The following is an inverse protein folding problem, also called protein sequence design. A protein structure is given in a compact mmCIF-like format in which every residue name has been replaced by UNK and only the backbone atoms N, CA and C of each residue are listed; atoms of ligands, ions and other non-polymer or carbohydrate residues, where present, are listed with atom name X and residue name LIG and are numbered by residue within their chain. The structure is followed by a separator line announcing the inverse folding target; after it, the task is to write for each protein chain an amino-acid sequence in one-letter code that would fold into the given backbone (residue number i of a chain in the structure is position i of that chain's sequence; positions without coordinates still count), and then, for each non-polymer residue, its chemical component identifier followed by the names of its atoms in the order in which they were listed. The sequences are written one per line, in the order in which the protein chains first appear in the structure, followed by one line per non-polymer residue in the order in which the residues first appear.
data_IF_123020932260
#
_entry.id   IF_123020932260
#
_cell.length_a   1.000
_cell.length_b   1.000
_cell.length_c   1.000
_cell.angle_alpha   90.00
_cell.angle_beta   90.00
_cell.angle_gamma   90.00
#
_symmetry.space_group_name_H-M   'P 1'
#
loop_
_entity.id
_entity.type
_entity.pdbx_description
1 polymer ?
#
# COMPACT_ATOMS: atom_id res chain seq x y z
N UNK A 1 17.78 37.94 -3.57
CA UNK A 1 16.51 37.73 -4.74
C UNK A 1 15.21 38.20 -4.34
N UNK A 2 14.65 39.02 -4.88
CA UNK A 2 13.42 39.76 -4.04
C UNK A 2 12.64 38.63 -4.57
N UNK A 3 11.36 38.04 -3.23
CA UNK A 3 10.71 37.23 -3.80
C UNK A 3 9.20 37.39 -4.65
N UNK A 4 9.12 38.82 -4.71
CA UNK A 4 8.13 39.31 -5.65
C UNK A 4 8.68 38.92 -7.54
N UNK A 5 9.93 39.18 -7.27
CA UNK A 5 10.87 39.20 -9.06
C UNK A 5 10.16 37.48 -8.79
N UNK A 6 10.50 36.71 -8.33
CA UNK A 6 10.49 35.14 -8.56
C UNK A 6 8.83 34.92 -9.05
N UNK A 7 8.19 35.17 -8.25
CA UNK A 7 6.48 34.99 -8.68
C UNK A 7 6.37 35.13 -10.30
N UNK A 8 6.53 36.39 -10.50
CA UNK A 8 6.75 36.92 -11.94
C UNK A 8 7.15 35.16 -12.78
N UNK A 9 7.97 34.52 -12.77
CA UNK A 9 8.35 33.55 -13.41
C UNK A 9 7.37 32.57 -13.36
N UNK A 10 6.58 32.16 -12.43
CA UNK A 10 5.79 31.37 -11.87
C UNK A 10 4.68 30.82 -12.52
N UNK A 11 4.08 32.26 -13.10
CA UNK A 11 2.80 32.43 -13.72
C UNK A 11 3.38 31.70 -15.27
N UNK A 12 4.67 31.42 -15.96
CA UNK A 12 5.48 31.05 -16.99
C UNK A 12 5.62 29.52 -16.76
N UNK A 13 5.23 28.62 -16.26
CA UNK A 13 5.95 27.33 -15.78
C UNK A 13 4.59 26.67 -16.57
N UNK A 14 5.42 25.86 -17.36
CA UNK A 14 4.44 24.65 -17.40
C UNK A 14 4.09 23.68 -16.22
N UNK A 15 2.38 22.88 -16.61
CA UNK A 15 2.06 22.33 -15.10
C UNK A 15 2.80 20.98 -14.56
N UNK A 16 4.28 21.11 -16.13
CA UNK A 16 5.16 19.85 -15.59
C UNK A 16 6.23 20.26 -14.76
N UNK A 17 6.81 21.75 -15.24
CA UNK A 17 7.95 22.08 -14.48
C UNK A 17 7.74 22.94 -13.10
N UNK A 18 5.96 23.39 -12.49
CA UNK A 18 5.88 23.87 -11.52
C UNK A 18 5.54 22.60 -10.79
N UNK A 19 4.87 21.02 -11.15
CA UNK A 19 4.62 20.32 -10.51
C UNK A 19 6.33 19.71 -9.69
N UNK A 20 7.27 19.81 -10.57
CA UNK A 20 8.73 19.69 -10.42
C UNK A 20 8.96 20.65 -9.19
N UNK A 21 8.88 21.81 -9.60
CA UNK A 21 9.40 22.94 -8.38
C UNK A 21 8.66 22.62 -7.15
N UNK A 22 7.51 22.50 -7.10
CA UNK A 22 6.37 22.52 -6.07
C UNK A 22 6.82 20.82 -4.89
N UNK A 23 7.15 19.81 -5.98
CA UNK A 23 7.73 18.95 -5.17
C UNK A 23 9.43 18.90 -4.64
N UNK A 24 10.45 19.97 -4.87
CA UNK A 24 11.34 19.82 -4.48
C UNK A 24 11.16 21.34 -3.43
N UNK A 25 10.43 21.99 -3.47
CA UNK A 25 10.26 23.17 -1.97
C UNK A 25 9.58 21.87 -1.17
N UNK A 26 8.70 21.08 -1.23
CA UNK A 26 8.44 20.23 -0.31
C UNK A 26 9.32 19.51 0.22
N UNK A 27 10.37 18.27 -0.89
CA UNK A 27 11.50 18.13 0.08
C UNK A 27 12.45 18.89 1.26
N UNK A 28 12.33 20.26 0.62
CA UNK A 28 13.48 21.39 1.70
C UNK A 28 11.84 21.85 2.88
N UNK A 29 11.33 21.12 2.95
CA UNK A 29 10.28 22.12 3.99
C UNK A 29 9.88 23.76 4.04
N UNK A 30 9.66 24.19 2.29
CA UNK A 30 10.00 25.05 2.06
C UNK A 30 8.37 25.68 1.89
N UNK A 31 7.33 25.70 2.66
CA UNK A 31 5.89 25.87 2.96
C UNK A 31 5.55 27.03 1.90
N UNK A 32 6.40 28.33 2.35
CA UNK A 32 5.94 29.79 1.70
C UNK A 32 6.83 29.27 -0.13
N UNK A 33 7.27 28.81 -0.62
CA UNK A 33 7.90 28.37 -1.66
C UNK A 33 6.55 27.76 -2.15
N UNK A 34 6.17 26.16 -1.69
CA UNK A 34 4.58 25.72 -2.23
C UNK A 34 3.52 26.49 -2.30
N UNK A 35 3.62 27.41 -1.59
CA UNK A 35 2.62 28.13 -1.42
C UNK A 35 2.14 29.16 -2.83
N UNK A 36 3.49 29.82 -2.76
CA UNK A 36 3.54 30.62 -4.04
C UNK A 36 3.97 30.06 -4.62
N UNK A 37 3.81 28.62 -5.65
CA UNK A 37 3.81 27.58 -6.69
C UNK A 37 2.37 27.58 -6.73
N UNK A 38 1.74 27.63 -5.93
CA UNK A 38 0.40 26.77 -6.42
C UNK A 38 -0.60 28.23 -6.06
N UNK A 39 -0.41 29.21 -5.73
CA UNK A 39 -0.92 30.31 -6.01
C UNK A 39 -0.65 31.39 -6.89
N UNK A 40 0.34 31.33 -7.92
CA UNK A 40 0.76 31.21 -9.27
C UNK A 40 -0.19 30.80 -10.12
N UNK A 41 -0.57 29.30 -10.13
CA UNK A 41 -0.95 28.44 -11.16
C UNK A 41 -2.03 29.29 -11.67
N UNK A 42 -2.07 29.44 -13.31
CA UNK A 42 -3.45 29.19 -13.50
C UNK A 42 -4.49 28.64 -13.29
N UNK A 43 -5.73 28.84 -12.58
CA UNK A 43 -6.84 28.13 -12.44
C UNK A 43 -7.59 27.78 -13.62
N UNK A 44 -7.81 26.19 -13.55
CA UNK A 44 -9.02 25.98 -14.69
C UNK A 44 -10.01 25.05 -14.50
N UNK A 45 -11.05 25.65 -14.86
CA UNK A 45 -12.53 24.81 -14.63
C UNK A 45 -12.41 23.34 -15.34
N UNK A 46 -12.11 22.53 -14.21
CA UNK A 46 -12.90 20.58 -14.64
C UNK A 46 -13.75 20.22 -14.40
N UNK A 47 -14.79 19.76 -16.06
CA UNK A 47 -16.03 18.86 -15.52
C UNK A 47 -15.22 17.76 -15.97
N UNK A 48 -16.09 17.01 -15.27
CA UNK A 48 -16.03 15.09 -14.68
C UNK A 48 -17.29 14.61 -14.14
N UNK A 49 -17.10 13.95 -14.61
CA UNK A 49 -18.78 12.66 -13.93
C UNK A 49 -18.79 12.69 -12.96
N UNK A 50 -19.72 12.99 -11.97
CA UNK A 50 -20.11 12.99 -10.56
C UNK A 50 -19.29 11.47 -10.05
N UNK A 51 -19.60 10.67 -10.63
CA UNK A 51 -18.48 9.33 -10.01
C UNK A 51 -16.85 9.52 -10.58
N UNK A 52 -16.24 10.39 -11.00
CA UNK A 52 -15.07 10.72 -11.21
C UNK A 52 -14.14 10.59 -9.87
N UNK A 53 -14.25 11.50 -8.75
CA UNK A 53 -14.04 11.36 -7.64
C UNK A 53 -13.80 10.18 -7.34
N UNK A 54 -15.10 9.33 -6.88
CA UNK A 54 -15.15 8.02 -6.53
C UNK A 54 -14.28 7.05 -7.32
N UNK A 55 -14.54 6.60 -8.68
CA UNK A 55 -13.78 6.15 -9.24
C UNK A 55 -11.84 6.55 -9.24
N UNK A 56 -11.36 7.70 -9.08
CA UNK A 56 -10.17 8.05 -8.52
C UNK A 56 -9.54 7.08 -7.17
N UNK A 57 -10.70 7.15 -6.02
CA UNK A 57 -9.80 7.38 -4.84
C UNK A 57 -10.34 5.90 -4.92
N UNK A 58 -10.88 4.73 -5.40
CA UNK A 58 -11.07 3.62 -5.62
C UNK A 58 -9.77 2.84 -6.87
N UNK A 59 -10.19 3.48 -7.45
CA UNK A 59 -8.14 3.37 -8.18
C UNK A 59 -6.94 3.45 -7.35
N UNK A 60 -6.76 4.68 -6.87
CA UNK A 60 -6.15 4.42 -6.04
C UNK A 60 -5.93 3.41 -4.80
N UNK A 61 -6.78 3.27 -4.08
CA UNK A 61 -6.81 2.18 -2.98
C UNK A 61 -6.33 0.45 -3.67
N UNK A 62 -6.17 0.01 -5.28
CA UNK A 62 -6.11 -0.45 -5.85
C UNK A 62 -4.75 -0.42 -6.11
N UNK A 63 -4.02 0.54 -6.25
CA UNK A 63 -2.69 0.31 -6.57
C UNK A 63 -1.96 0.45 -5.19
N UNK A 64 -2.54 1.01 -3.95
CA UNK A 64 -1.81 1.06 -2.95
C UNK A 64 -1.95 -1.17 -2.62
N UNK A 65 -3.22 -1.21 -2.72
CA UNK A 65 -2.95 -2.73 -2.31
C UNK A 65 -2.23 -3.29 -3.14
N UNK A 66 -2.18 -3.33 -4.34
CA UNK A 66 -1.18 -3.76 -5.22
C UNK A 66 0.06 -3.55 -4.75
N UNK A 67 0.66 -2.33 -5.11
CA UNK A 67 1.93 -2.37 -4.19
C UNK A 67 2.27 -2.80 -2.74
N UNK A 68 1.63 -2.54 -1.63
CA UNK A 68 1.25 -3.99 -0.53
C UNK A 68 1.69 -4.89 -1.20
N UNK A 69 0.97 -5.41 -2.16
CA UNK A 69 1.21 -7.03 -2.08
C UNK A 69 2.53 -7.41 -2.87
N UNK A 70 2.62 -6.70 -3.69
CA UNK A 70 4.24 -6.46 -4.91
C UNK A 70 5.01 -6.66 -3.75
N UNK A 71 5.63 -5.85 -2.35
CA UNK A 71 6.34 -5.62 -1.46
C UNK A 71 6.26 -6.67 -0.93
N UNK A 72 5.10 -6.97 -0.08
CA UNK A 72 5.21 -8.36 0.79
C UNK A 72 6.35 -9.49 -0.10
N UNK A 73 5.69 -10.10 -1.71
CA UNK A 73 5.80 -10.84 -2.15
C UNK A 73 7.40 -10.81 -2.16
N UNK A 74 8.11 -9.87 -2.91
CA UNK A 74 9.26 -9.55 -2.67
C UNK A 74 10.27 -9.45 -1.46
N UNK A 75 9.46 -9.43 -0.28
CA UNK A 75 10.03 -9.85 1.00
C UNK A 75 9.71 -11.19 1.29
N UNK A 76 8.98 -11.73 1.01
CA UNK A 76 8.67 -13.33 0.80
C UNK A 76 9.88 -14.06 -0.18
N UNK A 77 10.01 -13.97 -1.02
CA UNK A 77 10.99 -14.73 -1.86
C UNK A 77 12.71 -14.50 -1.51
N UNK A 78 12.65 -12.55 -1.36
CA UNK A 78 13.99 -12.33 -0.47
C UNK A 78 14.36 -13.58 0.98
N UNK A 79 13.26 -14.01 1.65
CA UNK A 79 13.37 -14.18 2.64
C UNK A 79 13.70 -16.45 2.65
N UNK A 80 12.66 -16.28 1.76
CA UNK A 80 12.80 -18.26 1.02
C UNK A 80 14.11 -18.48 0.21
N UNK A 81 14.34 -17.27 -0.66
CA UNK A 81 15.71 -17.80 -1.05
C UNK A 81 17.89 -17.21 -0.18
N UNK A 82 17.14 -16.83 0.65
CA UNK A 82 18.41 -16.61 1.57
C UNK A 82 18.15 -18.04 2.57
N UNK A 83 17.02 -18.66 2.51
CA UNK A 83 17.25 -20.00 3.48
C UNK A 83 17.86 -21.25 2.74
N UNK A 84 17.73 -21.28 1.08
CA UNK A 84 18.54 -22.20 0.52
C UNK A 84 19.78 -22.13 0.39
N UNK A 85 20.23 -20.20 0.71
CA UNK A 85 21.81 -20.62 0.76
C UNK A 85 22.57 -21.19 2.00
N UNK A 86 21.49 -21.20 3.26
CA UNK A 86 21.93 -21.70 4.47
C UNK A 86 21.76 -22.93 5.06
N UNK A 87 21.19 -23.67 3.96
CA UNK A 87 20.81 -25.19 3.68
C UNK A 87 22.02 -25.99 4.69
N UNK A 88 23.62 -25.88 4.52
CA UNK A 88 24.15 -26.39 5.17
C UNK A 88 24.78 -26.09 6.60
N UNK A 89 24.19 -25.21 6.87
CA UNK A 89 24.53 -24.67 8.47
C UNK A 89 22.92 -24.53 9.09
N UNK A 90 22.58 -25.34 10.05
CA UNK A 90 21.37 -24.97 10.81
C UNK A 90 20.57 -23.50 10.34
N UNK A 91 19.07 -23.95 9.99
CA UNK A 91 18.60 -23.01 9.26
C UNK A 91 18.13 -22.19 10.56
N UNK A 92 18.54 -20.30 11.00
CA UNK A 92 18.23 -19.89 11.71
C UNK A 92 16.89 -19.86 12.03
N UNK A 93 16.49 -19.99 13.66
CA UNK A 93 14.97 -20.31 13.74
C UNK A 93 14.26 -18.67 13.43
N UNK A 94 14.70 -17.78 13.80
CA UNK A 94 14.18 -16.39 13.03
C UNK A 94 14.07 -16.29 12.06
N UNK A 95 14.24 -16.83 10.97
CA UNK A 95 14.12 -16.72 9.85
C UNK A 95 13.03 -17.30 9.54
N UNK A 96 12.93 -18.82 10.00
CA UNK A 96 11.42 -19.26 9.67
C UNK A 96 10.24 -18.71 10.06
N UNK A 97 10.17 -17.78 11.77
CA UNK A 97 8.99 -17.53 12.10
C UNK A 97 8.96 -16.08 11.39
N UNK A 98 10.13 -15.43 10.78
CA UNK A 98 10.18 -13.87 9.71
C UNK A 98 8.97 -14.47 8.30
N UNK A 99 9.31 -15.63 7.91
CA UNK A 99 8.77 -16.00 6.63
C UNK A 99 7.43 -16.54 7.13
N UNK A 100 7.27 -16.73 7.77
CA UNK A 100 5.55 -17.45 8.51
C UNK A 100 4.88 -15.95 8.97
N UNK A 101 5.65 -14.87 9.22
CA UNK A 101 5.06 -13.59 9.52
C UNK A 101 4.39 -12.78 8.06
N UNK A 102 5.48 -12.74 7.05
CA UNK A 102 5.25 -12.22 5.78
C UNK A 102 3.97 -13.13 5.62
N UNK A 103 4.38 -15.02 5.36
CA UNK A 103 3.42 -15.38 4.19
C UNK A 103 1.87 -15.09 5.04
N UNK A 104 1.67 -15.34 6.28
CA UNK A 104 0.87 -14.37 6.96
C UNK A 104 -0.10 -13.18 6.74
N UNK A 105 1.09 -12.09 6.53
CA UNK A 105 0.60 -10.69 6.28
C UNK A 105 0.28 -10.89 4.53
N UNK A 106 0.45 -11.62 3.73
CA UNK A 106 0.07 -11.41 2.00
C UNK A 106 -1.25 -12.87 2.23
N UNK A 107 -1.41 -13.54 3.05
CA UNK A 107 -2.79 -13.85 2.65
C UNK A 107 -3.95 -13.40 3.61
N UNK A 108 -3.65 -12.76 4.53
CA UNK A 108 -4.78 -11.88 5.75
C UNK A 108 -5.19 -10.41 4.76
N UNK A 109 -3.74 -9.66 3.89
CA UNK A 109 -4.42 -8.40 3.09
C UNK A 109 -5.10 -9.33 2.14
N UNK A 110 -4.91 -10.45 1.41
CA UNK A 110 -5.98 -10.75 -0.06
C UNK A 110 -6.95 -11.12 0.45
N UNK A 111 -7.15 -11.90 1.49
CA UNK A 111 -8.63 -12.30 2.10
C UNK A 111 -9.08 -10.93 2.58
N UNK A 112 -8.51 -9.62 3.05
CA UNK A 112 -9.12 -8.64 4.12
C UNK A 112 -9.68 -7.75 2.25
N UNK A 113 -8.40 -7.61 1.08
CA UNK A 113 -8.90 -7.13 -0.10
C UNK A 113 -10.45 -8.38 -0.91
N UNK A 114 -10.48 -9.14 -0.29
CA UNK A 114 -11.88 -9.78 -0.69
C UNK A 114 -12.93 -9.31 -0.39
N UNK A 115 -12.77 -9.18 1.36
CA UNK A 115 -13.80 -8.94 2.31
C UNK A 115 -13.96 -7.34 1.43
N UNK A 116 -13.24 -6.66 1.29
CA UNK A 116 -13.63 -5.22 1.21
C UNK A 116 -13.86 -5.25 -0.42
N UNK A 117 -13.23 -5.97 -1.31
CA UNK A 117 -14.38 -5.91 -2.70
C UNK A 117 -15.89 -6.43 -3.09
N UNK A 118 -16.03 -7.73 -2.08
CA UNK A 118 -17.19 -7.94 -1.79
C UNK A 118 -18.35 -7.10 -1.69
N UNK A 119 -18.28 -5.81 -0.34
CA UNK A 119 -18.69 -5.49 0.23
C UNK A 119 -18.79 -4.28 -1.10
N UNK A 120 -18.58 -3.93 -2.16
CA UNK A 120 -18.43 -2.58 -3.12
C UNK A 120 -19.17 -3.75 -4.39
N UNK A 121 -19.22 -4.87 -4.27
CA UNK A 121 -19.62 -5.83 -5.98
C UNK A 121 -18.61 -5.47 -6.91
N UNK A 122 -17.06 -5.84 -6.33
CA UNK A 122 -16.14 -5.56 -7.01
C UNK A 122 -15.37 -7.26 -7.44
N UNK A 123 -15.32 -7.69 -8.42
CA UNK A 123 -14.60 -8.60 -8.38
C UNK A 123 -13.11 -8.27 -8.18
N UNK A 124 -12.31 -8.55 -7.26
CA UNK A 124 -11.02 -8.68 -6.54
C UNK A 124 -10.20 -8.99 -7.75
N UNK A 125 -10.09 -9.88 -8.16
CA UNK A 125 -9.06 -10.02 -9.09
C UNK A 125 -9.31 -9.20 -10.60
N UNK A 126 -10.66 -8.99 -11.03
CA UNK A 126 -10.84 -7.57 -11.60
C UNK A 126 -9.79 -6.25 -11.33
N UNK A 127 -10.05 -5.92 -10.47
CA UNK A 127 -9.66 -4.62 -10.18
C UNK A 127 -8.25 -4.36 -9.85
N UNK A 128 -7.56 -5.67 -9.36
CA UNK A 128 -6.01 -5.67 -9.80
C UNK A 128 -5.63 -5.54 -11.26
N UNK A 129 -6.47 -6.08 -12.11
CA UNK A 129 -6.11 -6.23 -13.74
C UNK A 129 -5.88 -4.65 -14.38
N UNK A 130 -6.69 -3.51 -13.75
CA UNK A 130 -6.98 -2.77 -13.71
C UNK A 130 -5.80 -1.69 -13.51
N UNK A 131 -4.52 -1.99 -12.52
CA UNK A 131 -3.47 -1.50 -12.59
C UNK A 131 -2.08 -1.96 -13.46
N UNK A 132 -2.32 -3.05 -14.09
CA UNK A 132 -0.99 -3.22 -15.27
C UNK A 132 -0.33 -4.09 -14.15
N UNK A 133 -0.54 -4.45 -12.96
CA UNK A 133 0.00 -4.84 -12.02
C UNK A 133 0.37 -6.19 -12.24
N UNK A 134 1.23 -6.84 -12.93
CA UNK A 134 1.35 -8.36 -12.75
C UNK A 134 0.93 -9.62 -11.95
N UNK A 135 -0.72 -9.86 -12.23
CA UNK A 135 -1.31 -10.71 -11.23
C UNK A 135 -0.71 -11.71 -10.67
N UNK A 136 0.09 -12.42 -11.97
CA UNK A 136 0.82 -14.07 -11.43
C UNK A 136 2.18 -13.56 -10.16
N UNK A 137 2.56 -12.69 -10.18
CA UNK A 137 3.84 -12.41 -8.73
C UNK A 137 2.67 -13.01 -7.39
N UNK A 138 1.75 -11.93 -7.66
CA UNK A 138 0.80 -12.12 -6.51
C UNK A 138 0.20 -12.92 -6.25
N UNK A 139 -0.13 -14.00 -7.47
CA UNK A 139 -1.49 -15.20 -6.89
C UNK A 139 -0.03 -16.13 -6.77
N UNK A 140 0.70 -16.35 -6.96
CA UNK A 140 2.01 -17.51 -6.86
C UNK A 140 2.92 -16.67 -5.63
N UNK A 141 3.10 -15.76 -4.69
CA UNK A 141 2.93 -15.56 -3.45
C UNK A 141 1.84 -15.81 -2.61
N UNK A 142 0.77 -15.77 -2.89
CA UNK A 142 -0.37 -15.72 -2.20
C UNK A 142 -0.44 -17.67 -2.03
N UNK A 143 -0.09 -18.02 -3.15
CA UNK A 143 -0.23 -19.30 -3.05
C UNK A 143 1.05 -19.93 -2.87
N UNK A 144 2.10 -19.70 -2.36
CA UNK A 144 3.21 -19.69 -1.52
C UNK A 144 2.80 -19.76 -0.12
N UNK A 145 2.36 -18.54 -0.09
CA UNK A 145 2.08 -17.90 1.73
C UNK A 145 1.17 -19.06 1.82
N UNK A 146 -0.16 -19.33 1.55
CA UNK A 146 -1.10 -20.40 1.91
C UNK A 146 -0.36 -21.58 2.40
N UNK A 147 0.84 -22.38 1.30
CA UNK A 147 0.92 -23.53 1.99
C UNK A 147 2.36 -22.98 3.02
N UNK A 148 3.02 -22.14 3.65
CA UNK A 148 3.43 -21.91 4.75
C UNK A 148 2.19 -21.52 5.82
N UNK A 149 1.15 -20.65 5.75
CA UNK A 149 0.64 -20.65 6.98
C UNK A 149 -0.61 -21.88 7.06
N UNK A 150 0.07 -22.93 7.72
CA UNK A 150 -0.68 -23.96 8.27
C UNK A 150 -1.34 -24.16 9.34
N UNK A 151 -1.01 -23.39 10.35
CA UNK A 151 -1.83 -23.04 11.59
C UNK A 151 -1.66 -21.89 12.04
N UNK A 152 -2.32 -20.68 12.19
CA UNK A 152 -2.52 -19.41 12.60
C UNK A 152 -2.39 -19.52 13.71
N UNK A 153 -2.76 -20.10 14.86
CA UNK A 153 -3.03 -20.32 16.36
C UNK A 153 -1.48 -20.39 17.16
N UNK A 154 -0.56 -21.44 16.24
CA UNK A 154 0.83 -21.72 16.45
C UNK A 154 1.69 -20.64 16.12
N UNK A 155 1.09 -20.02 15.04
CA UNK A 155 2.35 -19.23 14.27
C UNK A 155 1.99 -17.85 15.85
N UNK A 156 0.83 -17.26 16.11
CA UNK A 156 0.28 -16.34 17.30
C UNK A 156 1.02 -16.49 18.54
N UNK A 157 0.50 -18.10 18.87
CA UNK A 157 1.68 -18.24 19.79
C UNK A 157 3.05 -18.23 19.72
N UNK A 158 4.02 -18.91 18.82
CA UNK A 158 5.53 -18.49 18.48
C UNK A 158 5.73 -16.66 19.03
N UNK A 159 4.97 -15.97 18.27
CA UNK A 159 5.54 -14.38 18.21
C UNK A 159 5.08 -13.82 19.75
N UNK A 160 3.87 -14.48 20.53
CA UNK A 160 4.47 -14.04 21.82
C UNK A 160 5.38 -14.61 22.33
N UNK A 161 5.51 -15.36 22.36
CA UNK A 161 7.05 -16.05 23.21
C UNK A 161 8.21 -15.65 22.46
N UNK A 162 8.20 -15.22 20.92
CA UNK A 162 9.69 -14.55 20.61
C UNK A 162 9.53 -12.78 21.16
N UNK A 163 8.59 -11.95 21.15
CA UNK A 163 8.88 -10.81 20.70
C UNK A 163 8.55 -10.15 22.51
N UNK A 164 8.39 -10.53 23.13
CA UNK A 164 8.54 -9.76 24.34
C UNK A 164 7.41 -9.35 24.82
N UNK A 165 6.98 -8.79 23.58
CA UNK A 165 6.05 -7.64 23.34
C UNK A 165 4.62 -8.38 23.79
N UNK A 166 4.12 -8.64 25.19
CA UNK A 166 2.56 -8.40 25.19
C UNK A 166 1.79 -8.02 24.04
N UNK A 167 1.56 -9.00 22.91
CA UNK A 167 0.11 -8.55 22.30
C UNK A 167 0.90 -8.04 20.70
N UNK A 168 1.52 -8.63 20.35
CA UNK A 168 1.45 -8.54 18.84
C UNK A 168 0.38 -8.74 18.01
N UNK A 169 -0.43 -7.86 17.86
CA UNK A 169 -1.93 -8.48 17.61
C UNK A 169 -2.21 -8.79 15.88
N UNK A 170 -2.20 -9.89 15.88
CA UNK A 170 -1.96 -10.18 14.17
C UNK A 170 -3.16 -9.48 13.86
N UNK A 171 -3.11 -9.11 12.37
CA UNK A 171 -4.52 -8.35 11.99
C UNK A 171 -5.20 -9.21 11.36
N UNK A 172 -6.69 -9.30 11.57
CA UNK A 172 -7.55 -9.99 10.98
C UNK A 172 -7.84 -9.29 9.17
N UNK A 173 -8.51 -10.46 8.47
CA UNK A 173 -8.74 -9.98 7.17
C UNK A 173 -10.02 -8.96 7.55
N UNK A 174 -10.89 -9.17 8.26
CA UNK A 174 -11.83 -7.71 8.51
C UNK A 174 -11.11 -6.29 8.82
N UNK A 175 -10.13 -6.40 10.11
CA UNK A 175 -9.02 -5.29 10.03
C UNK A 175 -8.85 -4.80 8.90
N UNK A 176 -7.80 -5.66 8.44
CA UNK A 176 -7.41 -4.87 6.74
C UNK A 176 -8.39 -3.94 6.13
N UNK A 177 -9.47 -4.95 6.12
CA UNK A 177 -11.22 -4.53 5.36
C UNK A 177 -11.58 -3.02 5.54
N UNK A 178 -11.01 -3.19 7.10
CA UNK A 178 -11.35 -1.57 7.77
C UNK A 178 -10.52 -0.52 7.37
N UNK A 179 -9.50 -0.88 7.04
CA UNK A 179 -7.94 0.04 6.74
C UNK A 179 -8.81 0.25 5.38
N UNK A 180 -8.90 -0.55 4.58
CA UNK A 180 -9.99 -0.07 2.81
C UNK A 180 -10.73 1.06 3.11
N UNK A 181 -11.71 0.61 4.07
CA UNK A 181 -12.63 1.68 4.63
C UNK A 181 -12.41 2.87 5.04
N UNK A 182 -11.55 2.44 6.05
CA UNK A 182 -11.23 4.21 6.14
C UNK A 182 -10.76 4.82 5.06
N UNK A 183 -9.47 4.62 4.52
CA UNK A 183 -8.79 5.24 3.39
C UNK A 183 -9.88 5.52 2.62
N UNK A 184 -11.14 5.31 2.10
CA UNK A 184 -11.95 5.85 1.00
C UNK A 184 -12.67 6.43 1.44
N UNK A 185 -12.59 6.75 3.28
CA UNK A 185 -13.72 7.38 3.89
C UNK A 185 -14.99 6.74 4.02
N UNK A 186 -15.17 5.65 3.36
CA UNK A 186 -16.28 4.96 3.76
C UNK A 186 -16.44 4.46 5.71
N UNK A 187 -16.85 5.78 6.03
CA UNK A 187 -17.64 5.61 8.29
C UNK A 187 -18.96 5.32 7.34
N UNK A 188 -18.87 3.75 7.92
CA UNK A 188 -20.48 3.27 7.93
C UNK A 188 -20.79 3.75 9.25
N UNK A 189 -21.68 5.08 9.15
CA UNK A 189 -22.89 5.10 9.92
C UNK A 189 -23.95 4.56 10.44
N UNK A 190 -23.38 3.86 11.50
CA UNK A 190 -24.59 2.48 12.24
C UNK A 190 -26.05 3.20 12.14
N UNK A 191 -26.77 2.29 11.16
CA UNK A 191 -28.50 2.34 10.65
C UNK A 191 -28.79 2.42 11.89
#
# INVERSE_FOLDING_TARGET
MNAKVLEKHYARLTPRERAILTLNAFGRKDEREVTRLIDAAPRVTLDAPDCGRELQRLAHAIECHALAQAEQAATLFFFTSLGDRTRNKHPDLDNLCTIEMVAYNIVTRADGWRVFCGELGLDPAGALRITGADTLLSEMAESIARAITTDLDSLRAKMCEQTRQAEAKLRTPEEVAAEYRQFLGIVRHPR
#
